data_IF_152144331462
#
_entry.id   IF_152144331462
#
_cell.length_a   1.000
_cell.length_b   1.000
_cell.length_c   1.000
_cell.angle_alpha   90.00
_cell.angle_beta   90.00
_cell.angle_gamma   90.00
#
_symmetry.space_group_name_H-M   'P 1'
#
loop_
_entity.id
_entity.type
_entity.pdbx_description
1 polymer ?
#
# COMPACT_ATOMS: atom_id res chain seq x y z
N UNK A 1 -12.03 -17.41 -2.72
CA UNK A 1 -11.05 -16.61 -1.89
C UNK A 1 -11.86 -15.59 -0.35
N UNK A 2 -11.33 -15.27 0.39
CA UNK A 2 -11.38 -15.08 1.59
C UNK A 2 -11.86 -13.82 2.30
N UNK A 3 -9.97 -13.04 1.48
CA UNK A 3 -9.61 -11.88 1.97
C UNK A 3 -9.54 -10.82 1.08
N UNK A 4 -9.74 -9.52 1.63
CA UNK A 4 -9.43 -8.63 0.39
C UNK A 4 -8.87 -6.95 1.16
N UNK A 5 -7.99 -6.64 0.51
CA UNK A 5 -6.98 -5.79 0.92
C UNK A 5 -7.56 -4.52 0.43
N UNK A 6 -7.62 -3.14 1.46
CA UNK A 6 -7.55 -2.08 1.26
C UNK A 6 -6.04 -1.44 1.83
N UNK A 7 -5.39 -0.66 0.44
CA UNK A 7 -4.33 -0.25 1.02
C UNK A 7 -4.69 1.87 0.34
N UNK A 8 -3.90 2.23 1.59
CA UNK A 8 -4.31 4.10 2.06
C UNK A 8 -3.07 4.23 2.73
N UNK A 9 -2.77 4.96 3.37
CA UNK A 9 -2.27 5.74 4.48
C UNK A 9 -2.13 5.61 6.03
N UNK A 10 -1.50 4.15 6.46
CA UNK A 10 -1.78 3.92 8.11
C UNK A 10 -1.42 5.16 9.01
N UNK A 11 -1.79 5.34 9.92
CA UNK A 11 -2.29 6.78 11.00
C UNK A 11 -1.88 6.73 12.35
N UNK A 12 -1.14 6.74 12.98
CA UNK A 12 -1.01 6.63 14.34
C UNK A 12 -1.59 8.05 14.80
N UNK A 13 -2.39 7.79 15.34
CA UNK A 13 -3.30 9.38 15.60
C UNK A 13 -2.78 9.75 17.02
N UNK A 14 -2.02 9.00 17.96
CA UNK A 14 -1.32 9.38 19.24
C UNK A 14 -0.30 10.42 18.56
N UNK A 15 0.31 10.34 17.94
CA UNK A 15 1.84 11.10 17.37
C UNK A 15 1.24 12.10 16.55
N UNK A 16 0.19 11.67 15.76
CA UNK A 16 -0.02 13.59 15.10
C UNK A 16 -1.00 14.36 16.16
N UNK A 17 -1.60 13.31 17.22
CA UNK A 17 -1.93 14.48 17.87
C UNK A 17 -0.77 15.14 19.23
N UNK A 18 -0.10 14.17 19.39
CA UNK A 18 1.64 14.97 20.06
C UNK A 18 1.67 15.92 18.81
N UNK A 19 1.97 16.14 18.08
CA UNK A 19 2.50 17.12 16.89
C UNK A 19 1.59 18.16 17.10
N UNK A 20 0.35 17.88 17.13
CA UNK A 20 -0.76 18.93 16.57
C UNK A 20 -1.36 18.81 14.85
N UNK A 21 -1.28 17.78 14.47
CA UNK A 21 -1.50 17.15 13.28
C UNK A 21 -3.18 16.43 13.33
N UNK A 22 -3.70 17.53 12.44
CA UNK A 22 -5.07 16.68 12.43
C UNK A 22 -4.91 16.12 10.31
N UNK A 23 -5.20 14.58 11.00
CA UNK A 23 -4.88 13.49 9.66
C UNK A 23 -5.93 13.59 8.60
N UNK A 24 -7.03 14.18 9.13
CA UNK A 24 -8.18 14.60 8.35
C UNK A 24 -8.34 15.35 7.55
N UNK A 25 -7.50 16.42 7.84
CA UNK A 25 -7.18 17.66 6.58
C UNK A 25 -6.20 17.31 5.90
N UNK A 26 -5.49 16.18 5.91
CA UNK A 26 -4.35 16.06 4.41
C UNK A 26 -5.63 15.42 3.50
N UNK A 27 -5.10 16.52 2.59
CA UNK A 27 -5.60 15.83 1.14
C UNK A 27 -4.58 15.99 -0.12
N UNK A 28 -3.43 16.81 0.44
CA UNK A 28 -2.75 16.56 -0.68
C UNK A 28 -1.19 16.43 -0.39
N UNK A 29 -0.38 15.88 -1.26
CA UNK A 29 0.72 15.69 -0.92
C UNK A 29 1.30 17.01 -0.53
N UNK A 30 1.10 18.19 -0.40
CA UNK A 30 1.56 19.16 -0.01
C UNK A 30 1.37 19.32 1.62
N UNK A 31 -0.07 19.13 1.89
CA UNK A 31 -0.26 19.12 3.57
C UNK A 31 0.85 17.96 3.79
N UNK A 32 0.72 17.06 3.38
CA UNK A 32 1.17 15.61 3.65
C UNK A 32 2.94 16.12 3.90
N UNK A 33 3.43 16.25 3.17
CA UNK A 33 4.55 16.85 4.09
C UNK A 33 4.65 18.66 4.92
N UNK A 34 3.76 19.30 4.95
CA UNK A 34 3.71 20.01 5.85
C UNK A 34 3.33 19.35 7.03
N UNK A 35 2.47 18.03 7.41
CA UNK A 35 2.15 17.35 8.21
C UNK A 35 3.89 16.96 8.48
N UNK A 36 4.27 16.31 7.68
CA UNK A 36 5.23 15.38 8.10
C UNK A 36 6.50 16.34 8.72
N UNK A 37 6.37 17.75 8.30
CA UNK A 37 7.40 18.66 8.68
C UNK A 37 6.85 19.04 10.44
N UNK A 38 5.99 19.20 10.78
CA UNK A 38 5.30 19.15 12.34
C UNK A 38 5.87 17.84 12.92
N UNK A 39 5.40 16.53 12.67
CA UNK A 39 5.88 15.78 13.32
C UNK A 39 7.38 15.44 13.34
N UNK A 40 8.31 15.75 12.59
CA UNK A 40 10.30 15.66 12.80
C UNK A 40 10.00 16.91 13.49
N UNK A 41 9.93 18.32 13.73
CA UNK A 41 9.21 19.41 15.28
C UNK A 41 9.16 18.75 16.11
N UNK A 42 8.17 17.89 16.02
CA UNK A 42 7.98 17.73 17.40
C UNK A 42 8.83 16.16 17.95
N UNK A 43 9.81 16.02 17.32
CA UNK A 43 10.51 14.82 17.78
C UNK A 43 10.12 13.10 17.26
N UNK A 44 9.28 13.26 16.47
CA UNK A 44 9.19 11.82 16.12
C UNK A 44 9.01 11.71 14.26
N UNK A 45 9.23 10.43 14.19
CA UNK A 45 9.72 10.14 12.33
C UNK A 45 8.65 10.13 11.60
N UNK A 46 8.17 11.06 10.70
CA UNK A 46 7.33 11.22 10.21
C UNK A 46 6.62 9.72 9.12
N UNK A 47 7.55 9.07 8.81
CA UNK A 47 7.32 8.37 7.48
C UNK A 47 8.10 6.96 8.05
N UNK A 48 7.80 5.76 8.05
CA UNK A 48 8.07 4.44 8.53
C UNK A 48 8.44 3.44 7.74
N UNK A 49 7.96 3.69 6.06
CA UNK A 49 7.94 3.03 4.99
C UNK A 49 9.60 2.22 4.99
N UNK A 50 9.46 1.22 4.29
CA UNK A 50 10.34 0.56 4.02
C UNK A 50 10.96 0.16 2.91
N UNK A 51 12.14 0.38 2.62
CA UNK A 51 12.43 -0.45 0.84
C UNK A 51 13.14 -1.79 1.02
N UNK A 52 12.72 -2.46 1.93
CA UNK A 52 13.10 -4.38 1.70
C UNK A 52 11.78 -4.51 0.85
N UNK A 53 10.87 -3.86 0.68
CA UNK A 53 9.60 -4.50 0.01
C UNK A 53 8.88 -3.96 -1.22
N UNK A 54 8.71 -3.65 -1.98
CA UNK A 54 8.03 -3.83 -3.38
C UNK A 54 6.79 -2.52 -2.99
N UNK A 55 6.32 -2.94 -2.08
CA UNK A 55 4.85 -1.44 -1.48
C UNK A 55 5.60 -0.08 -0.98
N UNK A 56 6.37 0.29 -1.00
CA UNK A 56 7.62 1.55 -1.42
C UNK A 56 7.43 2.02 -2.78
N UNK A 57 7.41 1.33 -3.64
CA UNK A 57 6.98 2.03 -4.87
C UNK A 57 5.52 1.64 -5.34
N UNK A 58 5.36 0.20 -5.67
CA UNK A 58 4.43 -0.09 -6.17
C UNK A 58 3.07 -0.01 -5.38
N UNK A 59 3.29 0.78 -4.43
CA UNK A 59 1.68 0.79 -3.45
C UNK A 59 1.07 2.60 -4.08
N UNK A 60 2.17 3.45 -3.16
CA UNK A 60 1.78 4.53 -3.83
C UNK A 60 1.85 5.38 -5.11
N UNK A 61 2.23 4.33 -5.89
CA UNK A 61 2.17 5.00 -7.24
C UNK A 61 0.70 5.14 -7.87
N UNK A 62 -0.59 4.89 -7.63
CA UNK A 62 -1.71 5.23 -8.00
C UNK A 62 -2.36 6.18 -7.95
N UNK A 63 -1.94 7.24 -7.11
CA UNK A 63 -2.39 8.31 -6.75
C UNK A 63 -1.73 9.91 -7.87
N UNK A 64 -0.45 9.04 -8.19
CA UNK A 64 0.55 9.88 -9.04
C UNK A 64 0.34 9.80 -10.76
N UNK A 65 0.07 8.44 -10.93
CA UNK A 65 0.10 8.65 -12.49
C UNK A 65 -2.07 7.89 -12.76
N UNK A 66 -2.99 8.13 -11.46
CA UNK A 66 -4.07 8.19 -11.45
C UNK A 66 -4.34 10.26 -11.19
N UNK A 67 -4.29 10.97 -12.64
CA UNK A 67 -4.58 12.34 -12.44
C UNK A 67 -5.62 12.85 -12.09
N UNK A 68 -6.11 13.80 -11.56
CA UNK A 68 -7.18 14.53 -11.22
C UNK A 68 -8.74 13.76 -10.95
N UNK A 69 -8.89 12.43 -10.97
CA UNK A 69 -9.43 12.04 -10.27
C UNK A 69 -10.41 11.10 -11.74
N UNK A 70 -9.41 11.22 -12.73
CA UNK A 70 -10.17 10.39 -13.76
C UNK A 70 -9.49 9.21 -13.89
N UNK A 71 -10.25 7.85 -14.24
CA UNK A 71 -9.47 6.52 -14.11
C UNK A 71 -8.37 6.54 -14.68
N UNK A 72 -7.31 5.81 -14.27
CA UNK A 72 -6.18 5.38 -14.53
C UNK A 72 -5.95 5.16 -15.86
N UNK A 73 -6.05 5.79 -16.73
CA UNK A 73 -6.31 5.23 -18.90
C UNK A 73 -5.09 4.59 -19.09
N UNK A 74 -4.33 4.32 -18.50
CA UNK A 74 -3.04 3.78 -19.10
C UNK A 74 -2.72 2.03 -19.11
N UNK A 75 -4.10 1.44 -18.27
CA UNK A 75 -4.01 0.34 -17.92
C UNK A 75 -4.27 -1.00 -19.39
N UNK A 76 -4.79 -0.37 -20.36
CA UNK A 76 -4.74 -1.14 -21.75
C UNK A 76 -3.27 -1.17 -22.10
N UNK A 77 -2.53 0.06 -21.84
CA UNK A 77 -0.85 0.06 -22.51
C UNK A 77 0.20 -0.92 -21.48
N UNK A 78 -1.05 -0.66 -19.94
CA UNK A 78 0.13 -2.15 -18.80
C UNK A 78 0.13 -3.28 -19.43
N UNK A 79 -1.53 -3.65 -20.05
CA UNK A 79 -1.64 -4.40 -20.30
C UNK A 79 -1.47 -5.19 -21.42
N UNK A 80 -1.46 -4.82 -22.19
CA UNK A 80 -0.22 -4.94 -23.86
C UNK A 80 0.78 -4.94 -23.80
N UNK A 81 1.55 -4.22 -22.56
CA UNK A 81 3.07 -4.04 -22.50
C UNK A 81 3.79 -3.07 -23.17
N UNK A 82 2.90 -1.52 -23.75
CA UNK A 82 3.18 -0.50 -24.34
C UNK A 82 3.71 0.94 -23.64
N UNK A 83 2.96 0.66 -22.48
CA UNK A 83 2.63 1.79 -21.26
C UNK A 83 4.34 2.22 -21.08
N UNK A 84 4.10 3.68 -21.45
CA UNK A 84 5.84 4.57 -21.19
C UNK A 84 6.36 3.98 -20.14
N UNK A 85 7.02 3.79 -19.60
CA UNK A 85 7.79 3.78 -17.88
C UNK A 85 8.45 5.32 -17.54
N UNK A 86 8.42 5.87 -18.48
CA UNK A 86 9.02 7.20 -18.15
C UNK A 86 8.36 8.46 -17.78
N UNK A 87 6.91 7.82 -17.52
CA UNK A 87 6.05 8.22 -16.55
C UNK A 87 5.89 7.63 -15.20
N UNK A 88 6.40 6.86 -15.05
CA UNK A 88 6.79 6.68 -13.88
C UNK A 88 7.85 7.82 -12.65
N UNK A 89 8.59 8.43 -13.26
CA UNK A 89 9.60 9.33 -12.85
C UNK A 89 9.22 10.29 -11.98
N UNK A 90 8.12 10.56 -11.96
CA UNK A 90 7.07 11.62 -10.90
C UNK A 90 6.77 10.68 -10.00
N UNK A 91 6.43 9.35 -9.58
CA UNK A 91 6.61 8.84 -8.63
C UNK A 91 8.18 8.74 -7.51
N UNK A 92 9.11 8.59 -8.51
CA UNK A 92 10.62 8.87 -7.81
C UNK A 92 10.98 9.86 -7.46
N UNK A 93 10.53 11.14 -8.08
CA UNK A 93 10.72 12.30 -7.85
C UNK A 93 10.14 12.97 -6.27
N UNK A 94 9.04 12.62 -6.47
CA UNK A 94 7.99 12.61 -5.26
C UNK A 94 8.75 11.84 -3.80
N UNK A 95 8.96 10.49 -4.35
CA UNK A 95 9.61 9.81 -2.80
C UNK A 95 10.58 9.83 -2.60
N UNK A 96 11.32 10.58 -3.75
CA UNK A 96 13.01 11.90 -3.25
C UNK A 96 12.68 12.45 -1.82
N UNK A 97 11.84 13.47 -2.12
CA UNK A 97 11.21 14.52 -1.35
C UNK A 97 11.36 13.90 0.47
N UNK A 98 10.82 12.17 0.50
CA UNK A 98 11.01 12.01 1.82
C UNK A 98 12.56 11.84 2.10
N UNK A 99 13.37 11.41 1.13
CA UNK A 99 14.95 11.22 1.74
C UNK A 99 15.38 12.60 1.66
N UNK A 100 15.17 14.09 1.43
CA UNK A 100 16.12 15.31 1.12
C UNK A 100 15.34 15.49 2.34
N UNK A 101 14.30 15.81 2.97
CA UNK A 101 13.57 16.35 4.13
C UNK A 101 13.66 15.52 5.32
N UNK A 102 14.33 14.18 4.91
CA UNK A 102 14.93 12.91 6.10
C UNK A 102 13.50 13.21 7.02
N UNK A 103 12.19 12.63 6.17
CA UNK A 103 11.29 12.14 7.10
C UNK A 103 11.03 10.21 7.18
N UNK A 104 12.21 9.83 6.79
CA UNK A 104 12.52 8.31 6.63
C UNK A 104 13.34 8.31 7.87
N UNK A 105 13.11 6.71 8.43
CA UNK A 105 14.37 6.48 9.16
C UNK A 105 15.51 6.38 8.61
N UNK A 106 16.58 6.15 9.48
CA UNK A 106 17.93 5.93 8.31
C UNK A 106 18.22 4.43 8.09
N UNK A 107 17.85 3.58 8.87
CA UNK A 107 17.68 2.11 8.58
C UNK A 107 16.60 1.64 7.55
N UNK A 108 15.71 2.34 6.71
CA UNK A 108 14.61 2.18 5.89
C UNK A 108 14.86 1.38 4.79
N UNK A 109 16.07 1.12 4.63
CA UNK A 109 16.20 -0.08 3.46
C UNK A 109 16.72 -1.36 3.80
N UNK A 110 17.10 -1.34 5.50
CA UNK A 110 17.04 -2.88 6.41
C UNK A 110 15.79 -3.12 6.86
N UNK A 111 15.02 -2.15 7.45
CA UNK A 111 14.15 -2.67 8.30
C UNK A 111 13.07 -3.39 7.15
N UNK A 112 11.96 -4.00 7.86
CA UNK A 112 10.88 -4.83 7.58
C UNK A 112 9.62 -4.61 8.06
N UNK A 113 8.70 -5.09 7.55
CA UNK A 113 7.43 -4.59 8.22
C UNK A 113 6.75 -4.92 9.96
N UNK A 114 7.51 -5.73 10.53
CA UNK A 114 7.83 -6.02 11.76
C UNK A 114 8.29 -5.09 12.61
N UNK A 115 9.09 -4.52 12.11
CA UNK A 115 9.73 -3.38 13.10
C UNK A 115 9.59 -2.20 12.35
N UNK A 116 8.62 -1.62 11.52
CA UNK A 116 7.71 -1.10 11.18
C UNK A 116 6.86 -0.45 12.13
N UNK A 117 5.94 -2.22 12.51
CA UNK A 117 5.01 -1.78 13.47
C UNK A 117 5.25 -2.05 14.80
N UNK A 118 6.56 -2.27 15.10
CA UNK A 118 7.10 -2.54 16.21
C UNK A 118 7.08 -0.79 17.15
N UNK A 119 7.67 -0.53 15.79
CA UNK A 119 8.17 1.44 16.50
C UNK A 119 6.90 2.03 16.31
N UNK A 120 5.65 1.85 15.72
CA UNK A 120 4.73 2.39 15.34
C UNK A 120 3.88 1.99 16.85
N UNK A 121 3.62 0.89 17.43
CA UNK A 121 3.29 0.43 18.57
C UNK A 121 4.12 1.30 19.53
N UNK A 122 5.27 1.76 19.94
CA UNK A 122 5.92 2.31 20.46
C UNK A 122 5.26 4.12 20.31
N UNK A 123 4.85 4.32 19.29
CA UNK A 123 4.69 5.91 18.93
C UNK A 123 5.61 6.63 18.97
N UNK A 124 6.36 5.72 17.97
CA UNK A 124 7.79 6.34 17.55
C UNK A 124 7.47 7.17 15.88
N UNK A 125 6.53 6.62 15.42
CA UNK A 125 6.14 7.49 13.85
C UNK A 125 4.50 7.49 13.47
N UNK A 126 4.81 8.57 12.66
CA UNK A 126 3.30 9.15 12.68
C UNK A 126 2.63 8.39 10.97
N UNK A 127 3.07 8.00 10.03
CA UNK A 127 2.77 7.16 8.85
C UNK A 127 3.48 5.92 8.37
N UNK A 128 2.35 5.11 7.48
CA UNK A 128 3.06 4.23 6.75
C UNK A 128 1.76 4.79 5.41
N UNK A 129 2.50 5.18 3.84
CA UNK A 129 1.98 5.13 3.17
C UNK A 129 2.02 4.07 2.26
N UNK A 130 0.60 3.68 1.28
CA UNK A 130 0.49 1.81 0.67
C UNK A 130 0.42 1.00 1.37
N UNK A 131 -0.38 1.07 2.57
CA UNK A 131 -0.01 -0.23 3.95
C UNK A 131 -1.51 -0.97 3.68
N UNK A 132 -1.88 -1.91 3.53
CA UNK A 132 -3.01 -2.32 4.42
C UNK A 132 -3.36 -2.37 5.45
N UNK A 133 -4.97 -2.93 5.73
CA UNK A 133 -5.65 -2.60 7.16
C UNK A 133 -5.15 -3.43 7.97
N UNK A 134 -4.26 -4.71 7.89
CA UNK A 134 -3.54 -5.60 8.57
C UNK A 134 -2.60 -4.91 9.22
N UNK A 135 -2.26 -3.99 8.93
CA UNK A 135 -0.45 -3.59 9.67
C UNK A 135 -1.23 -2.69 10.98
N UNK A 136 -2.29 -1.48 10.59
CA UNK A 136 -2.86 -0.99 12.16
C UNK A 136 -3.33 -1.95 13.13
N UNK A 137 -4.33 -3.45 12.41
CA UNK A 137 -4.03 -4.43 13.40
C UNK A 137 -3.67 -4.64 14.63
N UNK A 138 -2.31 -5.19 13.29
CA UNK A 138 -0.94 -5.94 13.85
C UNK A 138 -0.58 -4.71 14.85
N UNK A 139 -0.29 -3.61 15.13
CA UNK A 139 0.26 -2.18 15.51
C UNK A 139 -0.51 -2.67 17.18
N UNK A 140 -2.22 -2.10 16.93
CA UNK A 140 -3.38 -2.34 18.00
C UNK A 140 -2.99 -3.95 18.38
N UNK A 141 -2.26 -4.58 17.87
CA UNK A 141 -2.43 -6.05 19.00
C UNK A 141 -1.41 -5.84 19.87
N UNK A 142 -0.16 -5.26 19.14
CA UNK A 142 1.12 -5.16 20.46
C UNK A 142 0.92 -4.26 21.11
N UNK A 143 0.14 -3.27 20.89
CA UNK A 143 -0.09 -1.98 21.97
C UNK A 143 -1.40 -1.62 22.03
N UNK A 144 -2.38 -1.96 22.65
CA UNK A 144 -4.13 -1.50 22.67
C UNK A 144 -3.96 0.11 22.47
N UNK A 145 -3.12 1.04 23.10
CA UNK A 145 -3.53 2.00 23.66
C UNK A 145 -3.26 3.25 22.20
N UNK A 146 -2.47 2.63 21.83
CA UNK A 146 -2.31 3.34 20.09
C UNK A 146 -3.79 2.91 19.08
N UNK A 147 -4.09 4.32 19.33
CA UNK A 147 -4.88 4.70 18.05
C UNK A 147 -4.58 4.96 16.87
N UNK A 148 -5.21 3.88 16.14
CA UNK A 148 -4.57 3.88 14.39
C UNK A 148 -5.78 3.96 13.85
N UNK A 149 -5.53 4.81 12.56
CA UNK A 149 -6.56 5.38 11.98
C UNK A 149 -6.06 4.88 10.18
N UNK A 150 -6.54 5.60 8.90
CA UNK A 150 -6.20 5.49 7.94
C UNK A 150 -6.72 6.23 6.90
N UNK A 151 -5.92 7.18 6.30
CA UNK A 151 -6.09 8.23 5.23
C UNK A 151 -6.43 7.51 4.23
N UNK A 152 -7.07 7.84 2.88
CA UNK A 152 -6.56 7.62 1.41
C UNK A 152 -4.96 8.18 0.70
N UNK A 153 -4.74 7.47 0.19
CA UNK A 153 -3.33 7.74 -0.76
C UNK A 153 -3.65 9.35 -0.80
N UNK A 154 -2.56 10.48 -1.11
CA UNK A 154 -3.13 12.16 -1.11
C UNK A 154 -3.25 12.13 -2.82
N UNK A 155 -3.98 13.03 -3.12
CA UNK A 155 -4.20 13.63 -4.04
C UNK A 155 -3.03 14.39 -4.56
N UNK A 156 -2.77 14.66 -5.82
CA UNK A 156 -1.69 15.32 -6.38
C UNK A 156 -1.86 16.96 -6.50
N UNK A 157 -2.98 17.22 -6.52
CA UNK A 157 -3.84 18.52 -6.02
C UNK A 157 -5.19 18.79 -5.17
N UNK A 158 -4.93 20.02 -4.91
CA UNK A 158 -6.18 20.24 -4.22
C UNK A 158 -7.62 19.80 -4.64
N UNK A 159 -8.66 19.40 -4.62
CA UNK A 159 -9.77 18.70 -5.28
C UNK A 159 -9.60 17.74 -5.64
N UNK A 160 -8.39 17.41 -6.38
CA UNK A 160 -8.05 15.78 -7.01
C UNK A 160 -8.63 14.80 -5.98
N UNK A 161 -8.93 13.25 -6.78
CA UNK A 161 -9.38 12.06 -6.50
C UNK A 161 -8.05 11.46 -5.43
N UNK A 162 -8.39 11.24 -4.19
CA UNK A 162 -7.58 10.36 -3.65
C UNK A 162 -7.95 9.36 -3.60
N UNK A 163 -6.81 8.30 -3.76
CA UNK A 163 -7.18 7.04 -3.95
C UNK A 163 -6.50 6.06 -2.48
N UNK A 164 -7.36 4.59 -2.78
CA UNK A 164 -7.17 3.58 -2.01
C UNK A 164 -7.15 2.34 -2.67
N UNK A 165 -6.03 1.49 -3.10
CA UNK A 165 -5.52 0.43 -3.42
C UNK A 165 -6.70 -0.88 -2.93
N UNK A 166 -7.29 -1.07 -3.88
CA UNK A 166 -7.99 -2.36 -3.33
C UNK A 166 -7.75 -3.59 -4.56
N UNK A 167 -7.91 -4.63 -3.55
CA UNK A 167 -7.40 -6.08 -4.13
C UNK A 167 -7.63 -7.39 -3.53
N UNK A 168 -7.14 -8.66 -3.78
CA UNK A 168 -7.60 -9.80 -3.26
C UNK A 168 -6.09 -9.74 -2.49
N UNK A 169 -6.42 -9.83 -1.08
CA UNK A 169 -5.69 -10.37 -0.26
C UNK A 169 -4.95 -11.77 -0.35
N UNK A 170 -5.81 -12.96 -0.04
CA UNK A 170 -5.34 -14.01 -0.53
C UNK A 170 -6.42 -15.27 -1.00
N UNK A 171 -5.43 -16.05 -2.09
CA UNK A 171 -6.29 -16.74 -2.47
C UNK A 171 -5.79 -18.74 -2.36
N UNK A 172 -6.99 -19.67 -2.35
CA UNK A 172 -6.77 -20.57 -2.04
C UNK A 172 -7.38 -21.10 -3.71
N UNK A 173 -6.23 -22.40 -3.76
CA UNK A 173 -6.78 -23.25 -4.76
C UNK A 173 -6.09 -24.55 -4.57
N UNK A 174 -6.47 -25.95 -5.42
CA UNK A 174 -7.08 -27.07 -5.41
C UNK A 174 -5.13 -27.51 -6.09
N UNK A 175 -4.45 -28.00 -6.30
CA UNK A 175 -3.53 -28.96 -7.00
C UNK A 175 -4.62 -30.36 -7.62
N UNK A 176 -4.93 -29.91 -9.03
CA UNK A 176 -5.87 -30.80 -9.49
C UNK A 176 -5.18 -32.36 -9.48
N UNK A 177 -4.39 -32.64 -9.41
CA UNK A 177 -3.33 -34.00 -9.35
C UNK A 177 -3.62 -34.49 -7.88
N UNK A 178 -3.90 -34.12 -7.28
CA UNK A 178 -3.88 -34.59 -5.99
C UNK A 178 -4.84 -35.78 -5.18
N UNK A 179 -3.96 -36.78 -4.15
CA UNK A 179 -5.13 -37.76 -4.29
C UNK A 179 -5.62 -37.53 -2.62
N UNK A 180 -5.76 -35.73 -2.33
CA UNK A 180 -6.65 -35.78 -1.01
C UNK A 180 -7.91 -34.67 -1.37
N UNK A 181 -8.54 -34.84 -2.65
CA UNK A 181 -9.18 -33.61 -3.32
C UNK A 181 -10.42 -33.61 -2.09
N UNK A 182 -11.09 -34.66 -1.87
CA UNK A 182 -11.94 -34.61 -0.63
C UNK A 182 -12.11 -33.77 0.36
N UNK A 183 -10.81 -33.99 1.04
CA UNK A 183 -9.86 -33.24 2.18
C UNK A 183 -10.00 -31.82 2.12
N UNK A 184 -9.23 -31.76 0.68
CA UNK A 184 -8.90 -30.60 -0.02
C UNK A 184 -10.18 -29.25 0.04
N UNK A 185 -11.07 -30.03 -0.87
CA UNK A 185 -12.78 -29.05 -0.86
C UNK A 185 -13.67 -29.05 0.84
N UNK A 186 -13.15 -30.05 1.58
CA UNK A 186 -13.85 -29.84 2.85
C UNK A 186 -12.96 -28.40 3.47
N UNK A 187 -11.62 -28.52 3.28
CA UNK A 187 -10.87 -27.49 3.87
C UNK A 187 -11.07 -25.98 3.52
N UNK A 188 -11.21 -26.33 2.11
CA UNK A 188 -11.75 -24.60 1.12
C UNK A 188 -13.77 -24.77 1.88
N UNK A 189 -14.04 -25.38 1.86
CA UNK A 189 -15.76 -25.44 2.34
C UNK A 189 -15.56 -24.70 4.19
N UNK A 190 -14.78 -24.84 4.83
CA UNK A 190 -14.79 -24.57 6.06
C UNK A 190 -13.94 -23.06 6.27
N UNK A 191 -13.27 -22.92 5.30
CA UNK A 191 -12.52 -21.44 5.45
C UNK A 191 -13.70 -20.38 4.78
N UNK A 192 -14.60 -21.21 3.83
CA UNK A 192 -15.60 -20.05 3.26
C UNK A 192 -17.02 -19.96 3.94
N UNK A 193 -16.95 -20.84 5.38
CA UNK A 193 -18.28 -21.15 6.02
C UNK A 193 -17.39 -19.74 7.33
N UNK A 194 -16.25 -20.16 7.56
CA UNK A 194 -15.99 -19.17 8.55
C UNK A 194 -15.05 -17.33 8.22
N UNK A 195 -15.02 -17.38 6.73
CA UNK A 195 -14.47 -15.81 6.26
C UNK A 195 -14.42 -14.46 7.10
N UNK A 196 -15.66 -15.03 7.53
CA UNK A 196 -15.58 -13.82 9.15
C UNK A 196 -14.82 -13.43 9.90
N UNK A 197 -14.80 -14.82 10.53
CA UNK A 197 -14.09 -14.83 11.56
C UNK A 197 -12.56 -15.23 11.23
N UNK A 198 -12.09 -15.26 9.79
CA UNK A 198 -10.72 -15.32 9.68
C UNK A 198 -10.26 -14.04 9.63
N UNK A 199 -11.27 -13.31 8.46
CA UNK A 199 -10.78 -11.79 8.18
C UNK A 199 -10.65 -11.12 9.08
N UNK A 200 -11.78 -11.00 10.27
CA UNK A 200 -11.75 -10.18 11.68
C UNK A 200 -10.52 -10.73 12.43
N UNK A 201 -9.95 -11.93 12.71
CA UNK A 201 -8.30 -12.51 12.95
C UNK A 201 -7.27 -11.60 12.25
N UNK A 202 -7.47 -11.68 10.82
CA UNK A 202 -6.23 -11.13 10.05
C UNK A 202 -6.34 -9.52 9.79
N UNK A 203 -7.31 -8.98 10.41
CA UNK A 203 -7.63 -7.23 10.39
C UNK A 203 -8.20 -6.98 9.48
N UNK A 204 -7.94 -8.15 8.35
CA UNK A 204 -8.35 -7.60 6.59
C UNK A 204 -9.75 -7.63 6.62
N UNK A 205 -10.21 -7.22 5.08
CA UNK A 205 -11.40 -6.79 4.44
C UNK A 205 -12.69 -8.44 4.28
N UNK A 206 -13.65 -8.44 4.63
CA UNK A 206 -14.43 -9.45 4.12
C UNK A 206 -14.87 -9.46 2.87
N UNK A 207 -14.61 -10.22 2.17
CA UNK A 207 -14.82 -10.29 0.34
C UNK A 207 -16.09 -10.83 0.43
N UNK A 208 -16.74 -11.58 1.56
CA UNK A 208 -17.91 -11.61 1.84
C UNK A 208 -18.72 -11.18 2.32
N UNK A 209 -20.56 -10.37 2.16
CA UNK A 209 -20.82 -9.82 3.09
C UNK A 209 -21.25 -10.30 4.22
N UNK A 210 -20.56 -9.65 5.63
CA UNK A 210 -21.18 -10.51 7.14
C UNK A 210 -21.74 -9.35 7.48
N UNK A 211 -23.51 -9.53 8.24
CA UNK A 211 -24.06 -8.89 8.84
C UNK A 211 -24.05 -8.93 10.44
N UNK A 212 -22.54 -9.84 10.74
CA UNK A 212 -22.77 -9.95 12.17
C UNK A 212 -21.06 -9.65 12.93
N UNK A 213 -20.17 -9.58 11.96
CA UNK A 213 -18.79 -8.80 12.89
C UNK A 213 -18.00 -8.35 11.37
N UNK A 214 -17.90 -7.09 12.14
CA UNK A 214 -16.75 -5.53 11.49
C UNK A 214 -15.36 -6.52 11.43
N UNK A 215 -14.76 -6.75 10.41
CA UNK A 215 -13.25 -6.65 11.26
C UNK A 215 -12.51 -5.46 11.20
N UNK A 216 -11.70 -5.05 12.26
CA UNK A 216 -10.96 -3.92 12.01
C UNK A 216 -10.33 -3.23 10.64
N UNK A 217 -10.07 -3.62 9.56
CA UNK A 217 -10.23 -3.29 8.50
C UNK A 217 -11.31 -2.31 7.51
N UNK A 218 -12.90 -3.13 7.74
CA UNK A 218 -13.75 -2.46 7.89
C UNK A 218 -14.22 -0.95 8.36
N UNK A 219 -14.01 -1.44 10.45
CA UNK A 219 -14.18 -0.06 10.89
C UNK A 219 -13.04 0.79 10.27
N UNK A 220 -11.70 0.68 9.93
CA UNK A 220 -11.09 1.42 9.40
C UNK A 220 -11.54 2.34 8.60
N UNK A 221 -11.64 1.62 7.19
CA UNK A 221 -12.75 1.82 6.05
C UNK A 221 -14.19 2.81 6.14
N UNK A 222 -14.72 2.37 7.17
CA UNK A 222 -15.80 3.47 7.33
C UNK A 222 -15.45 4.21 8.04
N UNK A 223 -14.18 4.62 8.97
CA UNK A 223 -14.42 5.91 9.33
C UNK A 223 -13.83 6.68 8.42
N UNK A 224 -12.53 6.52 7.78
CA UNK A 224 -12.02 7.02 6.43
C UNK A 224 -13.27 7.14 5.66
N UNK A 225 -14.12 6.36 5.12
CA UNK A 225 -15.17 7.01 4.25
C UNK A 225 -15.90 8.39 4.78
N UNK A 226 -16.36 7.85 6.31
CA UNK A 226 -16.91 9.33 7.32
C UNK A 226 -16.41 10.46 6.85
N UNK A 227 -14.64 11.10 6.67
CA UNK A 227 -13.98 11.95 6.83
C UNK A 227 -13.87 12.41 5.35
N UNK A 228 -13.97 11.34 3.89
CA UNK A 228 -13.60 11.29 2.64
C UNK A 228 -14.58 10.76 1.74
N UNK A 229 -15.82 11.42 1.50
CA UNK A 229 -16.46 10.51 0.73
C UNK A 229 -16.28 10.55 -0.54
N UNK A 230 -15.11 11.23 -1.08
CA UNK A 230 -15.02 10.72 -2.62
C UNK A 230 -13.38 10.26 -2.33
N UNK A 231 -13.21 9.09 -1.88
CA UNK A 231 -12.12 8.42 -2.06
C UNK A 231 -12.75 7.71 -3.84
N UNK A 232 -11.60 7.09 -4.31
CA UNK A 232 -11.60 6.60 -5.23
C UNK A 232 -10.44 5.30 -5.01
N UNK A 233 -11.41 4.14 -5.02
CA UNK A 233 -11.08 2.61 -5.19
C UNK A 233 -10.64 1.92 -6.68
N UNK A 234 -9.45 1.69 -7.00
CA UNK A 234 -8.81 0.71 -7.77
C UNK A 234 -8.11 -0.15 -7.46
N UNK A 235 -8.21 -0.80 -8.77
CA UNK A 235 -7.18 -2.15 -8.17
C UNK A 235 -5.55 -2.16 -8.29
N UNK A 236 -5.01 -2.37 -7.27
CA UNK A 236 -3.65 -2.87 -7.53
C UNK A 236 -2.93 -3.30 -8.78
N UNK A 237 -2.10 -1.93 -9.18
CA UNK A 237 -1.59 -2.67 -10.76
C UNK A 237 -1.07 -3.16 -10.71
N UNK A 238 0.11 -3.74 -10.07
CA UNK A 238 0.85 -4.83 -10.18
C UNK A 238 -0.34 -6.43 -10.29
N UNK A 239 -0.93 -6.21 -9.68
CA UNK A 239 -2.02 -7.29 -9.48
C UNK A 239 -2.93 -7.52 -10.51
N UNK A 240 -3.55 -6.10 -11.29
CA UNK A 240 -4.62 -6.23 -12.62
C UNK A 240 -3.84 -6.03 -13.90
N UNK A 241 -3.07 -5.18 -14.04
CA UNK A 241 -2.58 -4.46 -15.32
C UNK A 241 -1.17 -4.98 -15.48
N UNK A 242 -0.31 -5.54 -14.98
CA UNK A 242 0.75 -5.93 -14.99
C UNK A 242 1.04 -7.70 -15.21
N UNK A 243 2.29 -7.82 -15.88
CA UNK A 243 2.62 -9.84 -16.02
C UNK A 243 2.49 -9.77 -14.55
N UNK A 244 2.66 -11.35 -14.05
CA UNK A 244 2.92 -12.02 -12.63
C UNK A 244 4.62 -11.67 -12.95
N UNK A 245 4.71 -10.97 -11.55
CA UNK A 245 6.34 -11.02 -11.12
C UNK A 245 6.61 -9.74 -11.22
N UNK A 246 6.48 -8.88 -11.29
CA UNK A 246 6.52 -7.54 -11.29
C UNK A 246 6.44 -7.26 -9.91
N UNK A 247 5.64 -7.64 -8.37
CA UNK A 247 5.93 -7.47 -7.46
C UNK A 247 7.22 -7.75 -7.14
N UNK A 248 8.20 -8.43 -7.40
CA UNK A 248 9.63 -8.99 -7.27
C UNK A 248 10.28 -7.81 -7.98
N UNK A 249 10.39 -7.57 -9.24
CA UNK A 249 10.72 -6.45 -9.63
C UNK A 249 11.00 -4.81 -9.04
N UNK A 250 9.68 -4.87 -8.26
CA UNK A 250 9.54 -3.92 -7.83
C UNK A 250 10.40 -3.68 -6.39
N UNK A 251 10.27 -4.85 -5.89
CA UNK A 251 11.50 -5.08 -4.72
C UNK A 251 12.77 -4.69 -4.94
N UNK A 252 13.25 -5.40 -6.04
CA UNK A 252 14.74 -4.70 -6.46
C UNK A 252 14.70 -3.46 -7.12
N UNK A 253 13.59 -3.06 -7.29
CA UNK A 253 13.90 -1.11 -7.78
C UNK A 253 13.85 0.12 -6.66
N UNK A 254 12.70 -0.77 -5.19
CA UNK A 254 13.12 -0.18 -4.30
C UNK A 254 14.11 0.10 -3.46
N UNK A 255 14.90 -1.30 -3.66
CA UNK A 255 15.96 -1.44 -2.81
C UNK A 255 17.31 -0.89 -3.99
N UNK A 256 17.33 -0.68 -5.47
CA UNK A 256 18.23 0.37 -5.99
C UNK A 256 17.75 2.15 -5.62
N UNK A 257 16.26 2.39 -5.04
CA UNK A 257 16.12 3.61 -5.35
C UNK A 257 16.51 4.24 -3.90
N UNK A 258 16.46 3.46 -2.76
CA UNK A 258 17.05 3.03 -1.58
C UNK A 258 18.32 3.62 -1.34
N UNK A 259 19.23 3.41 -2.05
CA UNK A 259 20.34 3.07 -2.15
C UNK A 259 21.21 4.36 -2.61
N UNK A 260 20.64 5.18 -4.00
CA UNK A 260 20.70 6.02 -4.69
C UNK A 260 19.22 6.99 -5.52
N UNK A 261 19.36 8.12 -4.93
CA UNK A 261 18.25 8.89 -5.54
C UNK A 261 18.67 10.11 -6.62
N UNK A 262 19.82 9.55 -7.24
CA UNK A 262 20.26 10.44 -8.48
C UNK A 262 19.05 10.61 -9.65
N UNK A 263 19.13 11.39 -10.50
CA UNK A 263 18.51 11.24 -11.74
C UNK A 263 19.11 10.13 -12.34
N UNK A 264 20.39 9.78 -12.45
CA UNK A 264 20.82 8.98 -12.87
C UNK A 264 20.47 7.55 -12.62
N UNK A 265 20.11 7.22 -11.16
CA UNK A 265 19.89 6.27 -10.50
C UNK A 265 18.14 6.23 -11.32
N UNK A 266 16.88 7.39 -10.88
CA UNK A 266 15.94 7.37 -11.33
C UNK A 266 15.70 6.69 -12.67
N UNK A 267 16.58 7.17 -13.74
CA UNK A 267 16.95 6.70 -15.48
C UNK A 267 16.93 4.98 -15.14
N UNK A 268 17.86 4.55 -14.34
CA UNK A 268 18.40 2.98 -14.33
C UNK A 268 17.30 2.19 -13.59
N UNK A 269 16.58 2.58 -12.73
CA UNK A 269 15.40 2.23 -11.79
C UNK A 269 14.00 1.87 -13.52
N UNK A 270 14.24 3.16 -14.10
CA UNK A 270 13.04 2.58 -14.79
C UNK A 270 12.93 2.35 -16.39
N UNK A 271 14.71 1.98 -16.61
CA UNK A 271 15.02 1.15 -17.61
C UNK A 271 14.76 -0.44 -17.44
N UNK A 272 14.95 -0.72 -15.91
CA UNK A 272 14.91 -1.76 -15.12
C UNK A 272 13.78 -2.49 -14.99
N UNK A 273 12.69 -1.76 -14.87
CA UNK A 273 11.06 -1.86 -14.67
C UNK A 273 10.62 -1.91 -16.17
N UNK A 274 10.98 -1.36 -17.34
CA UNK A 274 10.85 -1.23 -18.46
C UNK A 274 10.93 -2.77 -19.10
N UNK A 275 12.45 -3.38 -18.53
CA UNK A 275 12.92 -4.47 -19.23
C UNK A 275 12.17 -5.30 -19.07
N UNK A 276 12.42 -5.72 -17.78
CA UNK A 276 11.57 -6.57 -16.74
C UNK A 276 9.93 -6.70 -17.52
N UNK A 277 9.34 -5.74 -17.38
CA UNK A 277 8.33 -5.04 -17.60
C UNK A 277 7.78 -6.15 -19.20
N UNK A 278 8.62 -5.87 -19.75
CA UNK A 278 8.63 -6.95 -21.42
C UNK A 278 8.75 -7.74 -21.22
N UNK A 279 10.03 -8.21 -20.71
CA UNK A 279 10.21 -9.89 -20.78
C UNK A 279 9.64 -10.81 -20.17
N UNK A 280 8.48 -10.01 -18.97
CA UNK A 280 7.53 -11.00 -17.86
C UNK A 280 5.61 -10.91 -19.19
N UNK A 281 6.41 -9.75 -19.74
CA UNK A 281 5.03 -9.79 -20.62
C UNK A 281 5.16 -10.68 -21.69
N UNK A 282 6.60 -11.00 -22.21
CA UNK A 282 6.64 -11.92 -24.13
C UNK A 282 6.05 -13.21 -23.06
N UNK A 283 7.27 -13.82 -22.09
CA UNK A 283 6.87 -14.49 -21.14
C UNK A 283 5.69 -15.10 -21.23
N UNK A 284 4.74 -14.43 -20.91
CA UNK A 284 3.04 -14.42 -20.29
C UNK A 284 2.57 -15.12 -21.85
N UNK A 285 2.94 -14.33 -22.63
CA UNK A 285 1.93 -15.12 -24.23
C UNK A 285 2.78 -16.21 -24.96
N UNK A 286 4.02 -16.65 -24.36
CA UNK A 286 3.76 -18.16 -25.11
C UNK A 286 3.76 -18.98 -24.03
N UNK A 287 2.90 -19.50 -23.00
CA UNK A 287 2.26 -20.15 -22.13
C UNK A 287 0.75 -20.61 -22.56
#
# INVERSE_FOLDING_TARGET
>A
MTTGSCLGTAVNMNVCEAAGVDPWSIETWEDFNAACDKIKEAGYTPIANYFTSAGALANADGSWLNYEGEQFDDSAAMLDGSWDWADYKVVLDYLQTWFDNGYLYEDCGTIKQADAIERCARNECAFIVGIGTSYQAAVVAQNPDVKMAMIPICASQKGGARFCGIGEGASFGIWKDTDEMDVCKAFLNYVAENADGINAAAGEISTLPSETTKSYGMQMMEEMESHFPNVFYDNLWDRKYMPSGMWNVFQVAAGMFCEDQSDDSKQEIIDYLKENHTDLYEAAQET
#
